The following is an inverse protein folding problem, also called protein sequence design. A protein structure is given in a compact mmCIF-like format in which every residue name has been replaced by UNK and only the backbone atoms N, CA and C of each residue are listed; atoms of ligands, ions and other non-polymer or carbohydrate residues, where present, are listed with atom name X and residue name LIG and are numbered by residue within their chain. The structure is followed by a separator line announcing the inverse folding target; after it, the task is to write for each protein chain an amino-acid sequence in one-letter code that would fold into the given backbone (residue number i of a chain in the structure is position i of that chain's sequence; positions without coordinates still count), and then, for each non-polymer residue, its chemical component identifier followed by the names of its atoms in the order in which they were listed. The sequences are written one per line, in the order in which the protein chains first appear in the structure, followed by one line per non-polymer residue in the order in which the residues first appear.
data_IF_549694481919
#
_entry.id   IF_549694481919
#
_cell.length_a   1.000
_cell.length_b   1.000
_cell.length_c   1.000
_cell.angle_alpha   90.00
_cell.angle_beta   90.00
_cell.angle_gamma   90.00
#
_symmetry.space_group_name_H-M   'P 1'
#
loop_
_entity.id
_entity.type
_entity.pdbx_description
1 polymer ?
#
# COMPACT_ATOMS: atom_id res chain seq x y z
N UNK A 1 -7.47 3.81 11.49
CA UNK A 1 -7.78 2.68 11.70
C UNK A 1 -6.62 2.56 10.12
N UNK A 2 -5.44 1.97 10.21
CA UNK A 2 -4.53 1.31 8.76
C UNK A 2 -4.73 0.46 8.71
N UNK A 3 -5.38 0.63 7.28
CA UNK A 3 -5.35 -0.37 5.98
C UNK A 3 -4.38 -0.99 5.46
N UNK A 4 -4.75 -1.40 4.44
CA UNK A 4 -3.31 -1.21 3.27
C UNK A 4 -4.64 -0.82 2.26
N UNK A 5 -3.96 -0.85 0.67
CA UNK A 5 -4.09 -0.66 -0.42
C UNK A 5 -4.63 -2.19 -0.88
N UNK A 6 -4.45 -2.99 -0.29
CA UNK A 6 -4.58 -4.74 -0.54
C UNK A 6 -6.12 -4.93 -0.21
N UNK A 7 -6.98 -4.04 0.66
CA UNK A 7 -8.37 -4.33 0.63
C UNK A 7 -9.04 -3.20 0.04
N UNK A 8 -8.36 -2.83 -1.54
CA UNK A 8 -8.76 -2.06 -2.55
C UNK A 8 -8.84 -2.51 -4.02
N UNK A 9 -7.52 -2.99 -4.05
CA UNK A 9 -7.42 -3.59 -5.53
C UNK A 9 -7.51 -4.35 -6.00
N UNK A 10 -7.83 -6.22 -5.00
CA UNK A 10 -8.40 -7.25 -4.96
C UNK A 10 -9.53 -7.64 -5.74
N UNK A 11 -10.07 -7.04 -6.93
CA UNK A 11 -11.36 -8.12 -6.78
C UNK A 11 -11.67 -8.50 -8.48
N UNK A 12 -10.73 -8.46 -8.68
CA UNK A 12 -10.77 -9.32 -10.28
C UNK A 12 -11.18 -8.16 -11.06
N UNK A 13 -11.14 -7.46 -11.02
CA UNK A 13 -11.16 -6.21 -12.04
C UNK A 13 -10.51 -6.19 -12.85
N UNK A 14 -9.87 -5.80 -14.41
CA UNK A 14 -8.53 -5.28 -14.85
C UNK A 14 -8.85 -3.59 -14.51
N UNK A 15 -7.33 -3.75 -14.21
CA UNK A 15 -6.51 -2.53 -14.31
C UNK A 15 -5.81 -1.54 -15.49
N UNK A 16 -6.45 -1.78 -15.98
CA UNK A 16 -6.56 -1.11 -17.67
C UNK A 16 -6.00 0.77 -17.72
N UNK A 17 -5.17 0.94 -18.09
CA UNK A 17 -4.66 2.75 -18.50
C UNK A 17 -5.74 4.05 -17.80
N UNK A 18 -7.29 3.23 -18.34
CA UNK A 18 -8.17 4.23 -17.91
C UNK A 18 -8.78 4.25 -16.73
N UNK A 19 -8.86 3.01 -16.23
CA UNK A 19 -9.00 3.05 -14.78
C UNK A 19 -8.09 3.68 -14.13
N UNK A 20 -8.91 4.61 -12.70
CA UNK A 20 -9.45 5.69 -11.89
C UNK A 20 -9.11 3.96 -10.76
N UNK A 21 -8.61 3.82 -9.46
CA UNK A 21 -8.70 3.36 -8.27
C UNK A 21 -8.52 4.44 -7.63
N UNK A 22 -10.09 4.24 -6.55
CA UNK A 22 -10.40 5.24 -5.31
C UNK A 22 -10.98 4.74 -4.44
N UNK A 23 -11.57 5.43 -3.14
CA UNK A 23 -12.10 4.84 -1.64
C UNK A 23 -13.22 3.74 -2.27
N UNK A 24 -13.82 4.04 -3.40
CA UNK A 24 -15.27 2.96 -3.45
C UNK A 24 -14.44 1.74 -4.00
N UNK A 25 -13.67 1.64 -4.36
CA UNK A 25 -13.36 0.19 -4.35
C UNK A 25 -12.83 -0.51 -3.39
N UNK A 26 -12.93 -1.81 -3.63
CA UNK A 26 -13.09 -2.79 -2.23
C UNK A 26 -12.24 -3.87 -3.33
N UNK A 27 -11.75 -4.96 -2.35
CA UNK A 27 -10.98 -6.19 -2.71
C UNK A 27 -12.09 -6.82 -2.23
N UNK A 28 -12.08 -8.36 -2.72
CA UNK A 28 -13.13 -9.59 -2.39
C UNK A 28 -12.74 -10.43 -2.11
N UNK A 29 -12.75 -10.32 -1.08
CA UNK A 29 -12.11 -11.56 0.21
C UNK A 29 -12.06 -13.17 -0.37
N UNK A 30 -12.98 -13.61 -0.94
CA UNK A 30 -13.25 -14.92 -2.23
C UNK A 30 -12.26 -15.06 -2.87
N UNK A 31 -12.25 -13.83 -3.52
CA UNK A 31 -11.39 -13.87 -5.27
C UNK A 31 -10.03 -13.57 -3.97
N UNK A 32 -9.40 -13.11 -3.26
CA UNK A 32 -8.33 -13.29 -2.76
C UNK A 32 -7.97 -14.63 -2.60
N UNK A 33 -8.86 -15.33 -1.91
CA UNK A 33 -8.76 -16.83 -0.64
C UNK A 33 -8.33 -17.86 -2.38
N UNK A 34 -9.40 -17.73 -2.80
CA UNK A 34 -9.52 -18.34 -4.52
C UNK A 34 -7.84 -18.66 -5.22
N UNK A 35 -7.02 -17.30 -5.27
CA UNK A 35 -6.26 -17.26 -5.78
C UNK A 35 -4.74 -17.10 -4.89
N UNK A 36 -5.61 -17.95 -3.23
CA UNK A 36 -4.11 -17.84 -2.55
C UNK A 36 -3.40 -16.69 -1.82
N UNK A 37 -3.96 -15.19 -1.99
CA UNK A 37 -3.57 -13.91 -1.33
C UNK A 37 -3.86 -13.94 -0.20
N UNK A 38 -3.56 -14.31 0.64
CA UNK A 38 -3.92 -14.54 2.06
C UNK A 38 -3.49 -12.82 2.68
N UNK A 39 -2.79 -12.41 2.31
CA UNK A 39 -2.36 -11.06 3.09
C UNK A 39 -3.63 -10.19 2.46
N UNK A 40 -4.10 -10.23 1.31
CA UNK A 40 -4.85 -9.13 0.65
C UNK A 40 -6.74 -9.61 1.18
N UNK A 41 -6.67 -10.99 1.58
CA UNK A 41 -7.76 -11.65 2.31
C UNK A 41 -7.80 -10.75 3.60
N UNK A 42 -6.89 -11.23 4.49
CA UNK A 42 -6.84 -10.74 6.12
C UNK A 42 -7.01 -8.90 6.13
N UNK A 43 -6.05 -8.74 4.95
CA UNK A 43 -6.54 -7.11 5.13
C UNK A 43 -7.46 -6.57 4.73
N UNK A 44 -8.82 -7.16 3.96
CA UNK A 44 -10.14 -6.98 3.50
C UNK A 44 -10.73 -7.06 4.33
N UNK A 45 -10.68 -8.89 5.60
CA UNK A 45 -11.65 -8.77 6.23
C UNK A 45 -11.37 -7.95 7.72
N UNK A 46 -10.39 -7.36 7.72
CA UNK A 46 -9.83 -7.02 9.17
C UNK A 46 -10.43 -5.52 8.74
N UNK A 47 -10.82 -4.97 7.61
CA UNK A 47 -11.68 -3.80 7.40
C UNK A 47 -12.64 -3.61 7.50
N UNK A 48 -13.33 -5.01 6.62
CA UNK A 48 -14.73 -4.75 6.86
C UNK A 48 -15.39 -5.03 8.71
N UNK A 49 -14.38 -6.70 9.30
CA UNK A 49 -14.32 -6.26 10.53
C UNK A 49 -14.78 -4.73 11.52
N UNK A 50 -13.81 -4.15 11.34
CA UNK A 50 -13.53 -2.55 12.22
C UNK A 50 -14.59 -2.11 11.71
N UNK A 51 -14.95 -1.98 10.27
CA UNK A 51 -16.56 -1.03 9.92
C UNK A 51 -17.66 -1.21 10.92
N UNK A 52 -18.23 -3.16 11.01
CA UNK A 52 -19.09 -3.43 11.57
C UNK A 52 -18.92 -3.35 12.57
N UNK A 53 -17.88 -3.35 13.68
CA UNK A 53 -17.72 -2.96 14.72
C UNK A 53 -17.75 -1.88 15.29
N UNK A 54 -17.39 -0.43 14.63
CA UNK A 54 -17.05 0.88 14.54
C UNK A 54 -18.85 0.98 14.34
N UNK A 55 -19.69 0.68 13.38
CA UNK A 55 -21.13 1.07 13.09
C UNK A 55 -21.68 0.48 14.39
N UNK A 56 -21.75 -1.07 14.79
CA UNK A 56 -22.34 -1.39 16.14
C UNK A 56 -22.42 -1.12 17.36
N UNK A 57 -21.18 -0.16 17.55
CA UNK A 57 -20.43 0.45 18.92
C UNK A 57 -20.11 2.31 18.84
N UNK A 58 -21.24 2.73 17.72
CA UNK A 58 -21.19 4.24 16.99
C UNK A 58 -19.55 4.87 17.40
N UNK A 59 -18.58 4.48 17.10
CA UNK A 59 -17.70 4.50 16.81
C UNK A 59 -17.00 5.30 15.76
N UNK A 60 -16.45 6.74 15.53
CA UNK A 60 -16.42 7.10 14.26
C UNK A 60 -14.89 6.40 13.90
N UNK A 61 -15.04 6.10 12.65
CA UNK A 61 -13.72 5.58 12.43
C UNK A 61 -13.48 6.41 10.59
N UNK A 62 -12.15 6.30 10.53
CA UNK A 62 -11.89 7.23 9.39
C UNK A 62 -10.62 5.51 8.93
N UNK A 63 -10.34 5.32 8.04
CA UNK A 63 -9.41 4.22 7.34
C UNK A 63 -8.97 4.78 6.34
N UNK A 64 -7.40 4.46 6.65
CA UNK A 64 -5.91 5.19 5.85
C UNK A 64 -5.59 3.46 5.28
N UNK A 65 -5.47 3.41 3.81
CA UNK A 65 -5.25 2.65 2.97
C UNK A 65 -3.71 3.11 2.26
N UNK A 66 -2.77 2.83 3.03
CA UNK A 66 -1.27 2.90 2.28
C UNK A 66 -1.00 1.95 1.53
N UNK A 67 -0.17 2.34 0.11
CA UNK A 67 0.48 1.71 -0.76
C UNK A 67 1.78 0.73 -0.48
N UNK A 68 2.56 0.93 -1.01
CA UNK A 68 4.51 0.51 -0.75
C UNK A 68 4.96 1.28 -0.01
N UNK A 69 4.85 1.71 1.49
CA UNK A 69 5.24 2.10 2.29
C UNK A 69 6.70 2.03 2.29
N UNK A 70 7.22 3.41 1.90
CA UNK A 70 9.38 3.66 2.23
C UNK A 70 9.55 4.44 3.04
N UNK A 71 10.74 4.66 3.14
CA UNK A 71 11.39 6.07 4.19
C UNK A 71 12.14 5.69 5.05
N UNK A 72 12.64 6.35 5.86
CA UNK A 72 13.73 6.30 6.66
C UNK A 72 12.92 5.97 8.08
N UNK A 73 14.03 4.71 8.74
CA UNK A 73 13.35 4.14 9.43
C UNK A 73 13.83 4.81 10.95
N UNK A 74 13.17 4.70 11.90
CA UNK A 74 13.78 4.73 13.19
C UNK A 74 13.76 3.91 14.09
N UNK A 75 13.64 2.93 13.70
CA UNK A 75 13.55 1.43 14.41
C UNK A 75 14.64 0.79 13.80
N UNK A 76 15.34 0.23 14.45
CA UNK A 76 16.67 -0.52 13.78
C UNK A 76 16.92 -1.83 13.06
N UNK A 77 15.26 -2.63 13.47
CA UNK A 77 14.91 -3.55 11.82
C UNK A 77 14.51 -3.15 10.69
N UNK A 78 15.15 -3.82 9.86
CA UNK A 78 13.77 -3.61 8.70
C UNK A 78 12.46 -4.28 8.87
N UNK A 79 11.28 -3.12 8.11
CA UNK A 79 9.83 -3.66 7.99
C UNK A 79 10.22 -4.57 6.55
N UNK A 80 9.02 -5.26 6.18
CA UNK A 80 8.99 -5.97 5.09
C UNK A 80 9.31 -4.82 3.57
N UNK A 81 8.69 -3.77 4.02
CA UNK A 81 8.85 -3.03 2.58
C UNK A 81 10.23 -2.39 2.26
N UNK A 82 11.22 -1.95 3.15
CA UNK A 82 12.34 -1.82 3.50
C UNK A 82 13.18 -3.18 3.20
N UNK A 83 12.99 -4.13 3.44
CA UNK A 83 13.49 -5.32 3.19
C UNK A 83 13.51 -5.65 1.73
N UNK A 84 12.44 -5.33 1.15
CA UNK A 84 12.24 -5.26 -0.22
C UNK A 84 12.98 -4.68 -1.40
N UNK A 85 12.80 -3.31 -0.63
CA UNK A 85 13.95 -1.85 -0.96
C UNK A 85 15.54 -2.51 -1.15
N UNK A 86 15.57 -2.87 0.16
CA UNK A 86 17.04 -3.43 0.25
C UNK A 86 17.32 -4.69 -1.01
N UNK A 87 16.38 -5.63 -0.91
CA UNK A 87 16.85 -7.07 -2.08
C UNK A 87 16.92 -6.36 -3.55
N UNK A 88 16.17 -5.12 -3.71
CA UNK A 88 16.00 -4.55 -5.15
C UNK A 88 17.50 -3.92 -5.54
N UNK A 89 18.18 -2.91 -4.13
CA UNK A 89 19.38 -2.85 -4.53
C UNK A 89 20.73 -4.28 -4.35
N UNK A 90 20.20 -4.69 -4.48
CA UNK A 90 20.97 -6.11 -4.86
C UNK A 90 20.98 -6.87 -6.14
N UNK A 91 19.90 -6.45 -6.32
CA UNK A 91 19.06 -7.41 -7.81
C UNK A 91 18.30 -8.86 -7.57
N UNK A 92 18.24 -8.66 -6.26
CA UNK A 92 17.57 -10.30 -5.31
C UNK A 92 15.89 -10.19 -5.68
N UNK A 93 15.89 -9.37 -5.83
CA UNK A 93 14.21 -8.82 -6.16
C UNK A 93 13.86 -8.78 -7.53
N UNK A 94 12.05 -9.19 -8.61
CA UNK A 94 11.71 -8.77 -9.42
C UNK A 94 10.53 -8.09 -9.02
N UNK A 95 9.38 -7.51 -9.46
CA UNK A 95 8.47 -7.10 -8.85
C UNK A 95 7.76 -6.23 -10.82
N UNK A 96 6.31 -6.16 -10.33
CA UNK A 96 5.51 -6.10 -11.69
C UNK A 96 5.65 -4.32 -11.41
N UNK A 97 5.89 -4.17 -10.16
CA UNK A 97 5.73 -2.56 -10.03
C UNK A 97 5.12 -2.44 -8.77
N UNK A 98 5.36 -1.20 -7.85
CA UNK A 98 4.94 -0.76 -6.63
C UNK A 98 3.44 0.67 -6.87
N UNK A 99 2.93 0.60 -5.50
CA UNK A 99 2.39 2.14 -5.44
C UNK A 99 3.21 2.58 -4.28
N UNK A 100 4.52 3.72 -4.63
CA UNK A 100 4.65 4.42 -3.44
C UNK A 100 3.60 5.01 -2.70
N UNK A 101 4.52 5.67 -1.05
CA UNK A 101 4.14 6.37 -0.37
C UNK A 101 5.52 6.20 0.65
N UNK A 102 5.85 7.99 1.19
CA UNK A 102 6.30 7.95 2.37
C UNK A 102 6.05 7.87 3.62
N UNK A 103 6.54 7.09 4.66
CA UNK A 103 6.20 7.10 5.76
C UNK A 103 5.82 8.04 6.75
N UNK A 104 6.52 9.11 6.44
CA UNK A 104 6.39 10.52 7.33
C UNK A 104 4.74 11.31 6.69
N UNK A 105 4.52 11.07 5.36
CA UNK A 105 3.54 11.25 4.24
C UNK A 105 1.85 10.16 5.06
N UNK A 106 2.29 9.15 5.65
CA UNK A 106 1.30 8.06 6.28
C UNK A 106 1.28 8.40 7.49
N UNK A 107 2.17 8.90 8.02
CA UNK A 107 1.88 9.83 9.75
C UNK A 107 1.41 10.67 9.32
N UNK A 108 1.21 11.94 8.68
CA UNK A 108 0.67 13.02 8.60
C UNK A 108 -0.75 13.00 7.91
N UNK A 109 -1.16 12.23 7.45
CA UNK A 109 -2.23 11.22 6.92
C UNK A 109 -3.25 11.14 7.89
N UNK A 110 -2.50 10.23 8.83
CA UNK A 110 -2.84 9.69 10.20
C UNK A 110 -3.37 11.44 11.13
N UNK A 111 -2.31 11.81 11.49
CA UNK A 111 -2.84 13.06 11.92
C UNK A 111 -3.85 14.01 11.23
N UNK A 112 -3.65 14.07 10.30
CA UNK A 112 -4.91 15.05 9.32
C UNK A 112 -6.25 14.47 9.33
N UNK A 113 -6.74 13.09 9.53
CA UNK A 113 -7.75 12.27 9.26
C UNK A 113 -8.48 12.40 10.86
N UNK A 114 -7.43 12.19 12.03
CA UNK A 114 -7.92 12.99 13.41
C UNK A 114 -8.01 14.06 13.26
N UNK A 115 -7.44 15.18 13.08
CA UNK A 115 -7.89 16.60 13.51
C UNK A 115 -8.61 17.06 13.18
N UNK A 116 -9.05 16.59 11.47
CA UNK A 116 -10.26 17.22 10.43
C UNK A 116 -11.17 16.84 11.19
N UNK A 117 -12.27 17.27 11.57
CA UNK A 117 -13.48 16.88 11.98
C UNK A 117 -14.81 16.60 11.33
N UNK A 118 -14.14 16.57 9.76
CA UNK A 118 -15.19 16.04 8.51
C UNK A 118 -14.35 15.32 7.83
N UNK A 119 -12.93 14.37 8.27
CA UNK A 119 -12.43 13.29 7.84
C UNK A 119 -13.48 11.90 7.94
N UNK A 120 -13.73 11.33 6.72
CA UNK A 120 -14.73 10.36 7.07
C UNK A 120 -14.46 9.35 6.13
N UNK A 121 -14.63 8.00 6.00
CA UNK A 121 -14.93 7.13 5.38
C UNK A 121 -13.31 6.81 5.19
N UNK A 122 -12.70 6.44 3.91
CA UNK A 122 -11.28 5.64 3.56
C UNK A 122 -10.52 6.43 2.84
N UNK A 123 -9.37 6.71 2.60
CA UNK A 123 -8.56 7.47 2.22
C UNK A 123 -7.16 6.72 1.43
N UNK A 124 -7.13 6.76 0.55
CA UNK A 124 -5.93 5.32 -0.53
C UNK A 124 -4.57 6.81 -0.07
N UNK A 125 -3.46 5.98 0.37
CA UNK A 125 -2.53 6.93 0.48
C UNK A 125 -1.65 6.11 -0.25
N UNK A 126 -1.33 6.89 -2.00
CA UNK A 126 -0.76 6.86 -2.69
C UNK A 126 -0.27 7.68 -3.24
N UNK A 127 1.33 7.82 -3.45
CA UNK A 127 1.62 9.03 -4.45
C UNK A 127 2.27 8.44 -5.59
N UNK A 128 2.30 7.55 -6.13
CA UNK A 128 2.72 7.17 -7.73
C UNK A 128 2.74 5.84 -7.54
N UNK A 129 2.61 5.16 -8.76
CA UNK A 129 2.61 3.67 -9.27
C UNK A 129 3.88 3.93 -9.53
N UNK A 130 5.09 2.84 -9.90
CA UNK A 130 6.09 2.94 -10.70
C UNK A 130 6.28 1.28 -11.23
N UNK A 131 6.62 1.31 -12.47
CA UNK A 131 6.55 0.10 -12.85
C UNK A 131 8.38 -0.27 -12.59
N UNK A 132 8.54 -1.99 -12.47
CA UNK A 132 10.19 -2.42 -12.71
C UNK A 132 11.42 -1.32 -13.11
N UNK A 133 11.22 -1.17 -14.66
CA UNK A 133 11.95 -0.28 -14.92
C UNK A 133 12.11 0.61 -14.44
N UNK A 134 11.22 1.64 -14.10
CA UNK A 134 11.41 2.54 -13.59
C UNK A 134 11.87 2.97 -12.37
N UNK A 135 11.85 1.59 -11.22
CA UNK A 135 12.42 1.87 -9.75
C UNK A 135 14.04 1.51 -10.15
N UNK A 136 14.50 0.62 -11.19
CA UNK A 136 15.60 0.42 -11.41
C UNK A 136 16.35 1.45 -12.27
N UNK A 137 15.83 2.31 -13.10
CA UNK A 137 16.17 3.57 -13.78
C UNK A 137 16.47 4.51 -12.50
N UNK A 138 15.55 4.65 -11.42
CA UNK A 138 15.82 5.49 -10.36
C UNK A 138 16.72 5.26 -9.48
N UNK A 139 16.84 3.60 -9.24
CA UNK A 139 18.12 3.37 -8.48
C UNK A 139 19.36 3.43 -9.08
N UNK A 140 19.56 3.31 -10.42
CA UNK A 140 20.54 3.01 -11.26
C UNK A 140 21.08 4.47 -11.06
N UNK A 141 20.36 5.64 -11.38
CA UNK A 141 20.13 7.06 -10.89
C UNK A 141 20.75 8.10 -10.22
N UNK A 142 20.79 7.22 -9.29
CA UNK A 142 20.88 7.57 -7.30
C UNK A 142 22.25 6.96 -6.89
N UNK A 143 22.60 5.66 -7.49
CA UNK A 143 23.12 4.82 -6.97
C UNK A 143 24.17 3.92 -8.18
N UNK A 144 24.73 4.89 -9.44
CA UNK A 144 25.04 4.22 -10.03
C UNK A 144 26.11 3.30 -10.06
N UNK A 145 26.89 3.21 -9.00
CA UNK A 145 27.89 2.02 -8.53
C UNK A 145 26.77 0.85 -8.41
N UNK A 146 25.61 0.48 -8.25
CA UNK A 146 25.09 -0.99 -7.88
C UNK A 146 25.12 -1.79 -9.08
N UNK A 147 25.14 -1.36 -10.16
CA UNK A 147 25.42 -1.99 -11.20
C UNK A 147 23.76 -2.34 -11.87
N UNK A 148 22.81 -2.11 -11.53
CA UNK A 148 21.59 -3.19 -12.07
C UNK A 148 21.45 -3.13 -12.74
N UNK A 149 20.82 -4.47 -13.59
CA UNK A 149 20.40 -4.79 -15.16
C UNK A 149 18.98 -5.28 -15.03
N UNK A 150 18.07 -4.95 -16.07
CA UNK A 150 17.19 -5.59 -16.43
C UNK A 150 17.17 -7.30 -16.80
N UNK A 151 16.45 -8.08 -16.18
CA UNK A 151 17.28 -9.78 -16.30
C UNK A 151 16.17 -9.81 -17.76
#
# INVERSE_FOLDING_TARGET
MTASVASVLYNGKPLTPDVVVDETWFSDARFCKENKLWYMASKTLAEEAAWRFAEDNMINLVVLNPGFVIGPLLQPALNSTSDIILALTKGEYTTPGFRFVDVRDVAYAHIQAFEIPSATGRYCLVQRHAQFPEILKTLNELYPTLGLKEK
#
